data_IF_010693576586
#
_entry.id   IF_010693576586
#
_cell.length_a   1.000
_cell.length_b   1.000
_cell.length_c   1.000
_cell.angle_alpha   90.00
_cell.angle_beta   90.00
_cell.angle_gamma   90.00
#
_symmetry.space_group_name_H-M   'P 1'
#
loop_
_entity.id
_entity.type
_entity.pdbx_description
1 polymer ?
#
# COMPACT_ATOMS: atom_id res chain seq x y z
N UNK A 1 3.19 1.97 13.39
CA UNK A 1 1.33 2.20 13.70
C UNK A 1 0.81 3.57 13.76
N UNK A 2 1.50 3.88 15.17
CA UNK A 2 0.44 5.80 15.27
C UNK A 2 0.64 6.54 13.87
N UNK A 3 1.66 6.82 13.49
CA UNK A 3 1.71 7.40 12.18
C UNK A 3 0.64 6.81 11.08
N UNK A 4 0.61 5.37 11.27
CA UNK A 4 -0.79 5.47 10.09
C UNK A 4 -2.09 5.17 10.83
N UNK A 5 -2.53 5.17 11.74
CA UNK A 5 -3.55 5.56 12.25
C UNK A 5 -4.30 7.14 11.86
N UNK A 6 -2.89 7.76 12.09
CA UNK A 6 -3.56 9.46 11.89
C UNK A 6 -3.35 9.41 10.68
N UNK A 7 -2.61 9.06 9.71
CA UNK A 7 -3.02 9.32 7.83
C UNK A 7 -4.41 8.73 7.44
N UNK A 8 -4.59 7.07 7.59
CA UNK A 8 -5.45 6.66 7.19
C UNK A 8 -7.00 7.03 8.15
N UNK A 9 -7.06 7.85 9.42
CA UNK A 9 -7.89 8.66 9.83
C UNK A 9 -8.83 9.23 8.43
N UNK A 10 -7.89 9.98 7.82
CA UNK A 10 -8.79 10.95 6.83
C UNK A 10 -9.62 10.84 5.70
N UNK A 11 -9.32 9.25 5.36
CA UNK A 11 -10.35 8.76 4.28
C UNK A 11 -11.07 7.76 4.95
N UNK A 12 -10.85 7.39 5.67
CA UNK A 12 -12.09 6.55 6.59
C UNK A 12 -13.09 7.58 7.50
N UNK A 13 -12.76 8.95 8.02
CA UNK A 13 -13.74 10.16 8.37
C UNK A 13 -14.66 10.38 7.19
N UNK A 14 -13.98 10.85 6.13
CA UNK A 14 -14.24 11.07 4.67
C UNK A 14 -15.54 9.80 4.65
N UNK A 15 -15.39 8.50 4.35
CA UNK A 15 -16.30 7.72 4.07
C UNK A 15 -16.97 7.64 5.01
N UNK A 16 -16.94 7.49 6.21
CA UNK A 16 -17.80 7.83 7.62
C UNK A 16 -19.08 8.95 7.32
N UNK A 17 -18.36 10.13 6.51
CA UNK A 17 -18.84 11.37 6.65
C UNK A 17 -20.18 11.33 4.87
N UNK A 18 -19.93 10.41 3.75
CA UNK A 18 -20.41 10.04 2.83
C UNK A 18 -21.22 9.46 3.04
N UNK A 19 -21.24 8.25 3.96
CA UNK A 19 -22.69 7.47 4.64
C UNK A 19 -23.54 8.16 5.45
N UNK A 20 -23.06 9.03 5.75
CA UNK A 20 -23.57 9.71 6.97
C UNK A 20 -24.53 10.38 6.38
N UNK A 21 -23.87 11.41 5.11
CA UNK A 21 -24.92 12.40 3.90
C UNK A 21 -25.71 11.47 3.27
N UNK A 22 -25.79 10.00 3.20
CA UNK A 22 -26.22 8.72 1.74
C UNK A 22 -25.73 9.24 0.80
N UNK A 23 -24.71 9.49 0.53
CA UNK A 23 -23.95 9.75 -0.88
C UNK A 23 -23.59 8.74 -1.53
N UNK A 24 -24.23 8.82 -3.11
CA UNK A 24 -24.19 7.37 -4.00
C UNK A 24 -22.58 7.48 -3.92
N UNK A 25 -21.83 6.40 -3.91
CA UNK A 25 -20.24 6.19 -4.35
C UNK A 25 -20.27 6.77 -5.55
N UNK A 26 -20.66 6.05 -6.77
CA UNK A 26 -20.87 6.20 -8.12
C UNK A 26 -21.17 7.61 -8.79
N UNK A 27 -22.14 8.23 -7.54
CA UNK A 27 -22.33 9.45 -8.27
C UNK A 27 -21.04 10.57 -8.19
N UNK A 28 -21.45 11.38 -9.24
CA UNK A 28 -20.15 12.31 -10.02
C UNK A 28 -20.73 13.57 -9.42
N UNK A 29 -18.95 14.32 -8.72
CA UNK A 29 -19.27 15.71 -8.41
C UNK A 29 -17.97 16.43 -8.49
N UNK A 30 -18.15 17.54 -8.68
CA UNK A 30 -16.84 18.38 -9.39
C UNK A 30 -16.14 18.62 -7.76
N UNK A 31 -15.40 18.79 -7.78
CA UNK A 31 -14.17 18.60 -6.70
C UNK A 31 -13.71 20.21 -6.54
N UNK A 32 -13.02 20.33 -5.54
CA UNK A 32 -12.48 22.26 -5.38
C UNK A 32 -11.10 22.49 -6.57
N UNK A 33 -10.80 21.55 -7.14
CA UNK A 33 -9.84 21.71 -8.30
C UNK A 33 -10.41 21.94 -9.75
N UNK A 34 -12.01 21.43 -9.87
CA UNK A 34 -12.83 21.84 -11.05
C UNK A 34 -12.60 20.28 -11.23
N UNK A 35 -12.22 19.31 -11.03
CA UNK A 35 -12.07 17.93 -11.61
C UNK A 35 -13.48 17.35 -11.40
N UNK A 36 -14.16 16.50 -11.96
CA UNK A 36 -15.29 15.24 -12.31
C UNK A 36 -14.69 14.04 -11.83
N UNK A 37 -15.10 13.58 -10.51
CA UNK A 37 -14.72 12.69 -9.93
C UNK A 37 -16.17 11.90 -9.39
N UNK A 38 -15.98 10.86 -8.88
CA UNK A 38 -17.13 10.32 -7.98
C UNK A 38 -16.22 9.92 -6.86
N UNK A 39 -17.26 9.98 -5.64
CA UNK A 39 -17.44 9.86 -4.23
C UNK A 39 -16.82 8.64 -3.62
N UNK A 40 -16.60 7.17 -4.63
CA UNK A 40 -15.56 6.53 -4.60
C UNK A 40 -14.19 7.00 -4.68
N UNK A 41 -14.01 7.29 -6.14
CA UNK A 41 -12.66 7.72 -6.31
C UNK A 41 -11.88 9.09 -5.35
N UNK A 42 -12.85 9.79 -4.73
CA UNK A 42 -12.55 10.95 -4.00
C UNK A 42 -11.96 10.30 -2.95
N UNK A 43 -12.47 9.26 -1.81
CA UNK A 43 -12.21 8.24 -0.85
C UNK A 43 -10.77 7.63 -1.48
N UNK A 44 -10.51 6.85 -2.69
CA UNK A 44 -9.29 6.16 -3.06
C UNK A 44 -8.34 7.46 -3.02
N UNK A 45 -8.55 8.57 -3.41
CA UNK A 45 -6.96 9.54 -3.97
C UNK A 45 -7.21 9.36 -2.55
N UNK A 46 -7.85 9.89 -1.39
CA UNK A 46 -7.59 10.11 0.27
C UNK A 46 -6.67 9.10 0.79
N UNK A 47 -7.00 7.93 0.23
CA UNK A 47 -6.20 6.47 0.77
C UNK A 47 -4.95 6.75 0.27
N UNK A 48 -4.69 6.64 -0.97
CA UNK A 48 -3.36 6.79 -2.09
C UNK A 48 -2.53 8.26 -1.56
N UNK A 49 -3.08 8.95 -0.74
CA UNK A 49 -2.32 10.40 -0.68
C UNK A 49 -1.11 10.34 0.05
N UNK A 50 -1.02 8.98 0.79
CA UNK A 50 0.05 8.44 1.93
C UNK A 50 0.46 6.73 1.76
N UNK A 51 1.78 6.62 1.59
CA UNK A 51 1.74 5.22 1.27
C UNK A 51 2.90 4.47 2.26
N UNK A 52 2.57 3.68 3.19
CA UNK A 52 3.21 3.14 3.98
C UNK A 52 3.66 2.22 3.38
N UNK A 53 5.32 1.88 3.30
CA UNK A 53 6.48 0.98 2.69
C UNK A 53 7.38 0.39 3.78
N UNK A 54 7.41 -1.21 3.41
CA UNK A 54 8.70 -1.70 4.71
C UNK A 54 9.64 -2.49 3.81
N UNK A 55 10.44 -2.71 4.01
CA UNK A 55 11.51 -3.75 3.38
C UNK A 55 11.52 -4.87 3.50
N UNK A 56 10.69 -5.59 4.72
CA UNK A 56 10.41 -7.40 4.86
C UNK A 56 8.76 -7.57 4.74
N UNK A 57 8.65 -8.93 4.48
CA UNK A 57 7.52 -9.43 4.61
C UNK A 57 6.98 -9.84 6.07
N UNK A 58 7.73 -11.32 6.46
CA UNK A 58 7.59 -11.73 7.49
C UNK A 58 8.48 -11.26 8.72
N UNK A 59 8.11 -10.69 9.76
CA UNK A 59 8.92 -10.15 10.80
C UNK A 59 7.67 -8.85 11.64
N UNK A 60 8.29 -8.72 12.95
CA UNK A 60 7.39 -7.48 13.63
C UNK A 60 7.36 -6.44 13.16
N UNK A 61 8.20 -5.97 11.90
CA UNK A 61 8.08 -4.75 11.09
C UNK A 61 7.98 -4.78 9.66
N UNK A 62 7.30 -6.60 9.31
CA UNK A 62 6.54 -7.20 7.80
C UNK A 62 5.28 -6.52 7.71
N UNK A 63 5.36 -6.70 6.68
CA UNK A 63 3.68 -6.61 5.91
C UNK A 63 2.62 -6.88 6.84
N UNK A 64 2.73 -8.40 6.96
CA UNK A 64 1.83 -9.37 7.46
C UNK A 64 1.65 -8.62 9.15
N UNK A 65 2.51 -8.13 9.70
CA UNK A 65 2.27 -7.86 10.92
C UNK A 65 1.49 -6.69 11.09
N UNK A 66 2.11 -5.20 10.66
CA UNK A 66 1.75 -4.23 10.45
C UNK A 66 0.43 -4.03 9.51
N UNK A 67 0.25 -4.45 8.89
CA UNK A 67 -1.40 -4.42 8.40
C UNK A 67 -1.87 -5.09 9.66
N UNK A 68 -1.90 -5.91 10.01
CA UNK A 68 -2.84 -6.77 11.37
C UNK A 68 -2.77 -5.78 12.24
N UNK A 69 -1.87 -5.04 12.97
CA UNK A 69 -1.71 -3.73 13.79
C UNK A 69 -2.50 -2.54 13.32
N UNK A 70 -2.07 -2.51 12.27
CA UNK A 70 -2.72 -1.23 11.83
C UNK A 70 -4.10 -1.03 11.78
N UNK A 71 -5.18 -2.54 11.24
CA UNK A 71 -5.90 -2.65 11.19
C UNK A 71 -6.48 -2.74 12.57
N UNK A 72 -5.87 -3.56 13.83
CA UNK A 72 -6.57 -3.22 15.05
C UNK A 72 -6.47 -1.57 16.07
N UNK A 73 -5.56 -1.30 15.58
CA UNK A 73 -5.59 0.05 16.15
C UNK A 73 -6.82 1.03 15.26
N UNK A 74 -7.01 0.86 14.28
CA UNK A 74 -7.82 1.67 13.70
C UNK A 74 -9.22 1.63 14.11
N UNK A 75 -9.32 0.16 14.46
CA UNK A 75 -10.73 -0.56 15.18
C UNK A 75 -10.84 0.18 16.78
N UNK A 76 -9.65 -0.27 16.97
CA UNK A 76 -9.84 0.19 18.40
C UNK A 76 -9.84 1.88 18.78
N UNK A 77 -10.18 2.92 17.41
CA UNK A 77 -10.28 4.07 17.64
C UNK A 77 -11.50 4.23 17.17
N UNK A 78 -12.28 3.05 16.91
CA UNK A 78 -13.52 2.91 15.85
C UNK A 78 -14.14 3.89 15.17
N UNK A 79 -12.62 3.45 13.56
CA UNK A 79 -12.77 3.83 12.63
C UNK A 79 -13.01 2.64 11.82
N UNK A 80 -12.50 1.60 11.83
CA UNK A 80 -13.12 0.15 11.51
C UNK A 80 -13.77 -0.76 12.00
N UNK A 81 -14.92 -1.57 11.90
CA UNK A 81 -15.41 -2.42 12.59
C UNK A 81 -15.26 -3.95 11.53
N UNK A 82 -14.86 -4.80 12.17
CA UNK A 82 -14.83 -6.19 11.99
C UNK A 82 -14.95 -7.54 12.88
N UNK A 83 -15.16 -8.49 12.64
CA UNK A 83 -15.09 -9.68 14.09
C UNK A 83 -13.81 -10.60 13.77
N UNK A 84 -13.45 -10.55 12.29
CA UNK A 84 -12.02 -11.38 12.61
C UNK A 84 -11.62 -10.27 11.44
N UNK A 85 -10.05 -10.78 11.24
CA UNK A 85 -8.99 -9.67 10.27
C UNK A 85 -9.07 -10.17 9.13
N UNK A 86 -9.48 -11.86 8.63
CA UNK A 86 -9.81 -11.97 7.24
C UNK A 86 -11.40 -11.55 6.79
N UNK A 87 -12.19 -11.17 7.47
CA UNK A 87 -13.14 -11.19 7.20
C UNK A 87 -12.92 -9.78 6.13
N UNK A 88 -14.46 -9.47 5.22
CA UNK A 88 -14.52 -8.36 4.20
C UNK A 88 -15.48 -7.08 5.48
N UNK A 89 -14.78 -5.84 5.41
CA UNK A 89 -14.76 -5.18 6.42
C UNK A 89 -15.07 -3.50 5.79
N UNK A 90 -15.94 -2.92 5.23
CA UNK A 90 -16.32 -0.97 4.93
C UNK A 90 -14.72 -0.59 5.46
N UNK A 91 -13.98 0.19 4.38
CA UNK A 91 -12.69 0.53 4.49
C UNK A 91 -11.51 -0.02 4.93
N UNK A 92 -11.75 -1.89 4.61
CA UNK A 92 -10.54 -2.22 4.12
C UNK A 92 -9.88 -2.44 2.78
N UNK A 93 -8.48 -1.84 2.53
CA UNK A 93 -7.54 -1.73 1.80
C UNK A 93 -6.94 -2.96 1.09
N UNK A 94 -7.36 -3.34 -0.09
CA UNK A 94 -6.64 -4.59 -0.28
C UNK A 94 -5.79 -4.54 -1.57
N UNK A 95 -4.71 -5.40 -1.97
CA UNK A 95 -3.81 -5.41 -3.03
C UNK A 95 -3.91 -6.64 -3.93
N UNK A 96 -4.43 -6.71 -5.20
CA UNK A 96 -4.34 -7.74 -6.26
C UNK A 96 -2.93 -8.39 -6.01
N UNK A 97 -2.49 -9.78 -5.77
CA UNK A 97 -1.80 -10.48 -5.95
C UNK A 97 -1.53 -11.12 -7.36
N UNK A 98 -2.38 -11.75 -8.34
CA UNK A 98 -2.44 -12.43 -8.89
C UNK A 98 -3.11 -11.60 -10.33
N UNK A 99 -2.91 -11.43 -11.42
CA UNK A 99 -3.70 -11.41 -12.64
C UNK A 99 -5.04 -12.05 -12.97
N UNK A 100 -6.22 -11.20 -13.12
CA UNK A 100 -7.58 -12.14 -13.48
C UNK A 100 -7.77 -11.12 -14.80
N UNK A 101 -7.52 -11.88 -15.95
CA UNK A 101 -7.90 -11.12 -17.18
C UNK A 101 -9.60 -10.70 -17.34
N UNK A 102 -10.47 -12.00 -17.00
CA UNK A 102 -12.03 -12.00 -16.70
C UNK A 102 -12.47 -10.63 -16.04
N UNK A 103 -12.16 -10.18 -14.95
CA UNK A 103 -12.56 -9.67 -14.06
C UNK A 103 -11.63 -8.03 -14.39
N UNK A 104 -10.62 -8.19 -15.17
CA UNK A 104 -9.33 -6.78 -15.53
C UNK A 104 -9.21 -6.16 -13.95
N UNK A 105 -8.28 -7.13 -13.55
CA UNK A 105 -7.88 -7.09 -12.10
C UNK A 105 -6.15 -7.61 -12.19
N UNK A 106 -5.33 -6.61 -11.64
CA UNK A 106 -3.30 -7.29 -11.87
C UNK A 106 -3.17 -7.19 -10.87
N UNK A 107 -2.06 -8.05 -10.64
CA UNK A 107 -0.88 -7.74 -9.67
C UNK A 107 -0.40 -6.26 -9.17
N UNK A 108 -0.72 -5.71 -8.17
CA UNK A 108 -0.71 -3.89 -7.76
C UNK A 108 -1.55 -3.29 -7.45
N UNK A 109 -3.39 -3.72 -8.50
CA UNK A 109 -4.29 -3.15 -8.68
C UNK A 109 -4.06 -2.96 -6.81
N UNK A 110 -4.69 -1.71 -6.84
CA UNK A 110 -5.20 -1.29 -4.91
C UNK A 110 -6.72 -1.02 -5.36
N UNK A 111 -7.39 -1.31 -3.82
CA UNK A 111 -9.37 -1.16 -4.13
C UNK A 111 -9.44 -1.17 -2.67
N UNK A 112 -10.72 -0.26 -2.17
CA UNK A 112 -10.98 -0.24 -0.84
C UNK A 112 -12.47 -1.26 -1.36
N UNK A 113 -12.69 -1.44 -0.07
CA UNK A 113 -14.01 -2.55 0.39
C UNK A 113 -14.63 -1.16 1.14
N UNK A 114 -15.85 -0.36 -0.14
CA UNK A 114 -16.77 0.61 0.32
C UNK A 114 -18.12 0.37 0.94
N UNK A 115 -18.29 -0.55 0.25
CA UNK A 115 -19.79 -1.17 0.82
C UNK A 115 -19.73 -2.55 1.22
N UNK A 116 -20.51 -3.07 1.51
CA UNK A 116 -20.75 -4.63 1.90
C UNK A 116 -20.92 -5.38 0.75
N UNK A 117 -20.13 -6.30 0.29
CA UNK A 117 -19.71 -7.29 -1.17
C UNK A 117 -19.26 -6.42 -1.98
N UNK A 118 -18.44 -5.39 -1.65
CA UNK A 118 -18.29 -4.53 -2.81
C UNK A 118 -16.85 -3.97 -2.47
N UNK A 119 -16.33 -4.16 -3.52
CA UNK A 119 -14.46 -3.07 -3.61
C UNK A 119 -14.32 -2.16 -5.09
N UNK A 120 -13.86 -1.34 -4.71
CA UNK A 120 -13.84 -0.43 -5.80
C UNK A 120 -12.12 0.28 -5.87
N UNK A 121 -11.90 0.28 -7.35
CA UNK A 121 -10.88 -0.11 -7.82
C UNK A 121 -10.81 1.67 -8.95
N UNK A 122 -10.42 2.34 -8.44
CA UNK A 122 -10.73 3.65 -9.23
C UNK A 122 -12.17 4.01 -9.26
N UNK A 123 -13.05 3.86 -10.17
CA UNK A 123 -14.18 4.31 -10.46
C UNK A 123 -15.30 3.61 -10.76
N UNK A 124 -14.50 1.78 -10.72
CA UNK A 124 -15.49 0.42 -11.29
C UNK A 124 -15.40 -0.59 -9.46
N UNK A 125 -16.50 -0.35 -9.27
CA UNK A 125 -16.42 -1.44 -8.16
C UNK A 125 -17.15 -2.82 -8.89
N UNK A 126 -16.54 -3.83 -7.76
CA UNK A 126 -16.59 -5.71 -8.31
C UNK A 126 -16.44 -6.15 -7.42
N UNK A 127 -17.79 -7.08 -7.26
CA UNK A 127 -17.79 -7.78 -6.09
C UNK A 127 -16.89 -8.63 -5.32
N UNK A 128 -17.16 -8.95 -4.20
CA UNK A 128 -16.13 -9.21 -3.61
C UNK A 128 -15.95 -10.22 -3.75
N UNK A 129 -16.78 -11.67 -4.04
CA UNK A 129 -16.88 -13.01 -4.70
C UNK A 129 -16.20 -13.17 -5.94
N UNK A 130 -15.72 -12.23 -6.59
CA UNK A 130 -15.08 -12.10 -7.99
C UNK A 130 -13.67 -11.24 -7.66
N UNK A 131 -13.27 -10.97 -6.46
CA UNK A 131 -12.17 -10.53 -5.91
C UNK A 131 -10.78 -12.05 -6.54
N UNK A 132 -10.04 -11.89 -7.17
CA UNK A 132 -8.79 -13.11 -7.34
C UNK A 132 -8.07 -12.53 -6.00
N UNK A 133 -6.84 -13.54 -6.13
CA UNK A 133 -6.01 -13.52 -4.99
C UNK A 133 -5.83 -12.00 -4.55
N UNK A 134 -5.19 -12.14 -3.35
CA UNK A 134 -5.36 -10.68 -2.69
C UNK A 134 -4.49 -10.42 -1.71
N UNK A 135 -4.22 -9.58 -0.90
CA UNK A 135 -3.63 -8.94 0.40
C UNK A 135 -4.48 -7.48 0.92
N UNK A 136 -3.88 -7.47 2.06
CA UNK A 136 -4.41 -6.11 2.97
C UNK A 136 -3.72 -5.57 2.33
N UNK A 137 -4.25 -4.10 2.70
CA UNK A 137 -2.50 -2.88 2.00
C UNK A 137 -2.52 -2.12 2.73
N UNK A 138 -2.91 -2.06 3.69
CA UNK A 138 -2.36 -0.74 4.71
C UNK A 138 -1.21 -0.60 4.69
N UNK A 139 -0.48 -1.51 4.37
CA UNK A 139 1.22 -1.72 4.27
C UNK A 139 1.68 -2.35 3.08
N UNK A 140 2.33 -1.62 2.61
CA UNK A 140 3.29 -2.57 1.68
C UNK A 140 4.82 -3.20 0.94
N UNK A 141 5.12 -3.85 0.64
CA UNK A 141 6.79 -3.90 0.51
C UNK A 141 7.09 -3.00 -0.38
N UNK A 142 8.09 -2.20 -0.32
CA UNK A 142 9.16 -1.34 -1.03
C UNK A 142 9.07 -2.00 -2.44
N UNK A 143 9.06 -3.30 -2.74
CA UNK A 143 9.59 -4.23 -3.92
C UNK A 143 8.24 -4.00 -5.04
N UNK A 144 7.02 -4.41 -4.29
CA UNK A 144 5.84 -4.20 -4.31
C UNK A 144 5.29 -2.75 -4.90
N UNK A 145 5.81 -1.59 -4.52
CA UNK A 145 5.64 -0.66 -4.77
C UNK A 145 6.28 -0.12 -5.99
N UNK A 146 7.34 -0.55 -6.65
CA UNK A 146 8.17 -0.50 -8.15
C UNK A 146 7.02 0.05 -8.85
N UNK A 147 7.12 0.99 -9.52
CA UNK A 147 6.05 1.94 -10.94
C UNK A 147 5.15 2.70 -10.60
N UNK A 148 4.76 2.53 -9.03
CA UNK A 148 3.72 3.36 -7.95
C UNK A 148 4.71 4.89 -8.02
N UNK A 149 3.76 6.12 -7.70
CA UNK A 149 4.56 6.88 -6.81
C UNK A 149 3.46 7.37 -6.18
N UNK A 150 3.61 8.31 -5.04
CA UNK A 150 2.82 8.46 -4.10
C UNK A 150 2.88 9.95 -3.20
N UNK A 151 2.08 10.90 -3.20
CA UNK A 151 2.08 12.13 -2.73
C UNK A 151 3.07 11.86 -1.46
N UNK A 152 2.70 11.33 -0.41
CA UNK A 152 3.72 11.00 0.64
C UNK A 152 4.13 9.70 1.13
N UNK A 153 4.96 9.23 0.65
CA UNK A 153 5.80 7.94 1.23
C UNK A 153 5.98 7.63 2.31
N UNK A 154 5.83 7.01 3.58
CA UNK A 154 6.43 6.55 4.60
C UNK A 154 6.80 5.16 4.40
N UNK A 155 8.08 5.13 4.79
CA UNK A 155 9.07 4.08 4.30
C UNK A 155 9.70 3.56 6.23
N UNK A 156 9.14 2.25 6.43
CA UNK A 156 9.59 1.56 7.67
C UNK A 156 10.69 0.80 7.58
N UNK A 157 12.28 0.68 7.95
CA UNK A 157 12.91 -0.42 8.32
C UNK A 157 12.83 -1.15 9.19
N UNK A 158 13.25 -2.03 9.18
CA UNK A 158 13.83 -3.29 10.23
C UNK A 158 14.86 -2.59 11.59
N UNK A 159 14.57 -2.79 12.80
CA UNK A 159 15.72 -2.40 13.53
C UNK A 159 16.86 -2.99 13.95
N UNK A 160 16.71 -4.28 12.75
CA UNK A 160 18.14 -5.20 12.93
C UNK A 160 18.74 -5.48 11.90
N UNK A 161 19.89 -5.47 11.93
CA UNK A 161 20.55 -5.90 10.24
C UNK A 161 19.72 -6.91 9.64
N UNK A 162 19.43 -6.43 8.00
CA UNK A 162 19.16 -7.76 7.29
C UNK A 162 19.54 -7.74 6.04
N UNK A 163 19.69 -8.73 5.44
CA UNK A 163 20.65 -9.05 4.10
C UNK A 163 19.61 -8.46 2.81
N UNK A 164 18.51 -8.56 2.90
CA UNK A 164 17.35 -7.37 1.59
C UNK A 164 17.95 -5.80 1.85
N UNK A 165 18.12 -5.73 3.16
CA UNK A 165 18.57 -3.73 3.48
C UNK A 165 19.90 -3.77 2.66
N UNK A 166 19.49 -2.83 1.45
CA UNK A 166 20.74 -2.87 0.54
C UNK A 166 20.39 -1.18 -0.26
N UNK A 167 21.23 -0.19 -0.34
CA UNK A 167 21.00 1.17 -1.35
C UNK A 167 19.93 0.85 -2.52
N UNK A 168 19.85 -0.11 -3.29
CA UNK A 168 18.70 -0.02 -4.54
C UNK A 168 17.65 -0.34 -3.46
N UNK A 169 17.22 -0.75 -2.82
CA UNK A 169 16.21 -1.00 -2.05
C UNK A 169 15.77 0.03 -1.51
N UNK A 170 16.61 1.47 -0.69
CA UNK A 170 16.39 2.40 -0.24
C UNK A 170 16.28 3.15 -1.34
N UNK A 171 16.81 3.08 -2.11
CA UNK A 171 16.40 4.62 -3.50
C UNK A 171 15.23 3.90 -4.26
N UNK A 172 14.81 2.80 -4.29
CA UNK A 172 13.54 2.58 -4.52
C UNK A 172 12.40 2.88 -3.83
N UNK A 173 12.15 2.80 -2.44
CA UNK A 173 11.83 3.39 -1.51
C UNK A 173 11.91 5.03 -1.86
N UNK A 174 12.59 5.63 -1.55
CA UNK A 174 12.83 6.70 -1.65
C UNK A 174 11.98 7.90 -3.30
N UNK A 175 12.68 6.39 -4.02
CA UNK A 175 11.65 7.13 -5.26
C UNK A 175 10.20 6.99 -5.94
N UNK A 176 9.91 6.76 -4.77
CA UNK A 176 7.88 6.23 -4.30
C UNK A 176 7.36 7.94 -3.86
N UNK A 177 8.36 8.67 -3.31
CA UNK A 177 7.73 9.84 -3.11
C UNK A 177 7.75 10.75 -3.82
N UNK A 178 6.75 11.50 -4.04
CA UNK A 178 6.41 12.69 -5.22
C UNK A 178 6.67 14.24 -3.99
N UNK A 179 6.26 14.64 -3.03
CA UNK A 179 6.48 15.72 -2.16
C UNK A 179 7.07 15.55 -1.18
N UNK A 180 6.46 14.45 -0.42
CA UNK A 180 7.18 14.20 1.05
C UNK A 180 7.65 12.31 1.50
N UNK A 181 8.70 12.53 1.99
CA UNK A 181 9.49 11.31 2.37
C UNK A 181 9.21 11.56 3.84
N UNK A 182 8.71 10.28 4.73
CA UNK A 182 9.03 10.55 5.79
C UNK A 182 9.73 8.80 6.58
N UNK A 183 10.85 8.61 6.95
CA UNK A 183 11.00 7.15 7.51
C UNK A 183 11.58 7.31 8.85
N UNK A 184 11.33 5.92 9.31
CA UNK A 184 11.33 5.10 10.64
C UNK A 184 12.35 4.71 10.25
N UNK A 185 13.56 4.60 10.86
CA UNK A 185 14.70 3.77 10.35
C UNK A 185 15.75 4.55 12.45
N UNK A 186 15.94 3.82 12.69
CA UNK A 186 17.61 4.30 13.73
C UNK A 186 18.59 4.22 12.49
N UNK A 187 19.61 5.41 13.04
CA UNK A 187 20.45 5.92 12.14
C UNK A 187 21.73 4.38 11.96
N UNK A 188 21.83 3.85 12.51
CA UNK A 188 22.87 2.53 11.98
C UNK A 188 22.36 1.97 10.93
N UNK A 189 20.64 1.41 11.08
CA UNK A 189 19.80 0.33 10.25
C UNK A 189 20.18 1.37 8.71
N UNK A 190 19.97 2.66 8.89
CA UNK A 190 19.94 3.62 7.76
C UNK A 190 21.15 3.76 7.40
N UNK A 191 22.19 3.85 8.07
CA UNK A 191 23.54 4.21 7.41
C UNK A 191 24.12 2.40 7.04
N UNK A 192 23.78 1.52 7.39
CA UNK A 192 24.46 -0.29 6.70
C UNK A 192 23.79 -0.42 5.35
N UNK A 193 22.08 0.28 5.49
CA UNK A 193 21.33 -0.19 4.16
C UNK A 193 22.07 1.18 2.81
N UNK A 194 22.20 1.85 3.20
CA UNK A 194 22.88 3.07 2.16
C UNK A 194 23.92 2.64 1.74
N UNK A 195 24.67 2.12 2.62
CA UNK A 195 26.17 1.46 2.06
C UNK A 195 26.53 0.09 1.74
N UNK A 196 25.07 -0.84 1.84
CA UNK A 196 25.00 -1.94 1.82
C UNK A 196 24.52 -1.90 -0.06
N UNK A 197 25.22 -2.51 -1.06
CA UNK A 197 25.29 -2.48 -2.26
C UNK A 197 25.03 -3.93 -2.71
N UNK A 198 24.09 -4.11 -3.29
CA UNK A 198 23.31 -5.73 -4.09
C UNK A 198 24.21 -6.56 -5.42
N UNK A 199 25.35 -7.38 -4.28
CA UNK A 199 26.21 -8.08 -5.55
C UNK A 199 25.53 -8.71 -6.78
N UNK A 200 25.22 -8.48 -7.44
CA UNK A 200 24.49 -9.42 -8.41
C UNK A 200 25.51 -10.60 -9.12
N UNK A 201 25.34 -11.70 -9.02
CA UNK A 201 26.57 -13.01 -9.63
C UNK A 201 25.25 -13.10 -10.39
N UNK A 202 25.25 -12.07 -11.79
CA UNK A 202 24.83 -12.91 -13.14
C UNK A 202 25.50 -13.51 -13.44
N UNK A 203 25.29 -14.42 -13.86
CA UNK A 203 26.33 -15.89 -15.05
C UNK A 203 26.89 -15.55 -15.94
N UNK A 204 26.31 -13.73 -16.88
CA UNK A 204 26.32 -13.81 -17.89
C UNK A 204 27.77 -13.11 -18.30
N UNK A 205 28.18 -12.71 -17.11
CA UNK A 205 29.79 -11.91 -16.95
C UNK A 205 30.88 -13.28 -17.43
N UNK A 206 30.19 -14.42 -16.56
CA UNK A 206 31.57 -15.67 -16.50
C UNK A 206 30.80 -16.33 -18.08
N UNK A 207 29.77 -16.05 -18.98
CA UNK A 207 29.33 -16.65 -20.41
C UNK A 207 29.90 -15.60 -21.04
N UNK A 208 30.40 -14.32 -20.90
CA UNK A 208 31.14 -13.27 -21.92
C UNK A 208 32.55 -13.85 -21.86
N UNK A 209 33.07 -13.81 -20.85
CA UNK A 209 34.17 -14.36 -20.99
C UNK A 209 34.40 -15.66 -21.29
N UNK A 210 34.35 -16.42 -21.03
CA UNK A 210 34.02 -17.91 -21.82
C UNK A 210 34.23 -17.73 -23.29
N UNK A 211 33.74 -16.69 -23.87
CA UNK A 211 33.21 -16.71 -25.58
C UNK A 211 34.72 -15.72 -26.17
N UNK A 212 35.86 -15.19 -25.13
CA UNK A 212 36.74 -14.52 -25.64
C UNK A 212 37.47 -15.67 -25.79
N UNK A 213 37.92 -16.77 -25.54
CA UNK A 213 39.16 -17.87 -25.54
C UNK A 213 38.44 -18.57 -26.63
#
# INVERSE_FOLDING_TARGET
VKSAVENYRVYLTQLQTYFAQKKDLNAKFIDENGCEKTYAEAILDSFNSVRFLTALRASALGVEELNREIALALRAEKLLWFRQEDDWYIGKPIMITENDHNVKLYNGDIGLCLAKGKVWFGNREVSTSRIPAHEPAFMMTIHKSQGSEFEHTVMVLPTEPNPVLSRELVFTGVTRAKNQLSVFANEKIWQSAVRNTVKRQSGLGKLLQEKEE
#
